data_IF_367054743856
#
_entry.id   IF_367054743856
#
_cell.length_a   1.000
_cell.length_b   1.000
_cell.length_c   1.000
_cell.angle_alpha   90.00
_cell.angle_beta   90.00
_cell.angle_gamma   90.00
#
_symmetry.space_group_name_H-M   'P 1'
#
loop_
_entity.id
_entity.type
_entity.pdbx_description
1 polymer ?
#
# COMPACT_ATOMS: atom_id res chain seq x y z
N UNK A 1 26.60 -1.50 -18.94
CA UNK A 1 25.48 -2.45 -18.22
C UNK A 1 24.61 -1.33 -17.08
N UNK A 2 23.45 -1.77 -17.55
CA UNK A 2 22.40 -0.61 -16.39
C UNK A 2 22.22 -1.38 -15.11
N UNK A 3 23.19 -1.11 -13.43
CA UNK A 3 23.57 -1.68 -12.77
C UNK A 3 21.69 -0.85 -12.02
N UNK A 4 21.09 -2.12 -11.84
CA UNK A 4 20.30 -2.12 -10.95
C UNK A 4 20.41 -2.12 -9.50
N UNK A 5 20.43 -1.24 -9.13
CA UNK A 5 21.30 -0.86 -7.71
C UNK A 5 20.24 -1.48 -6.71
N UNK A 6 20.69 -2.16 -5.80
CA UNK A 6 19.97 -2.74 -4.59
C UNK A 6 19.09 -1.44 -3.81
N UNK A 7 19.51 -0.14 -3.79
CA UNK A 7 19.20 0.58 -3.80
C UNK A 7 17.46 1.21 -4.30
N UNK A 8 17.39 1.11 -5.37
CA UNK A 8 16.53 1.42 -5.89
C UNK A 8 14.98 0.55 -5.30
N UNK A 9 15.23 -0.50 -5.37
CA UNK A 9 13.76 -1.40 -4.67
C UNK A 9 13.35 -1.47 -3.27
N UNK A 10 14.92 -1.14 -2.45
CA UNK A 10 14.52 -0.43 -0.99
C UNK A 10 13.84 0.67 -1.03
N UNK A 11 13.99 1.90 -1.66
CA UNK A 11 13.74 2.78 -1.75
C UNK A 11 12.17 2.71 -2.19
N UNK A 12 11.98 2.08 -3.29
CA UNK A 12 10.55 1.74 -3.48
C UNK A 12 9.81 1.63 -2.62
N UNK A 13 10.20 0.11 -1.88
CA UNK A 13 9.18 -0.96 -0.83
C UNK A 13 9.26 0.74 0.29
N UNK A 14 10.21 1.31 0.42
CA UNK A 14 9.96 2.14 1.63
C UNK A 14 9.14 3.50 1.36
N UNK A 15 9.13 3.81 0.08
CA UNK A 15 7.91 4.95 -0.31
C UNK A 15 6.56 4.52 -0.29
N UNK A 16 6.37 3.17 -0.78
CA UNK A 16 4.88 2.41 -0.77
C UNK A 16 4.15 2.33 0.27
N UNK A 17 5.33 1.76 1.47
CA UNK A 17 5.06 1.41 2.75
C UNK A 17 4.35 2.97 3.45
N UNK A 18 4.97 3.94 3.41
CA UNK A 18 4.90 5.26 3.90
C UNK A 18 3.78 5.73 3.04
N UNK A 19 3.45 5.49 1.88
CA UNK A 19 2.17 6.28 0.99
C UNK A 19 0.96 5.04 1.92
N UNK A 20 1.28 3.85 1.67
CA UNK A 20 0.68 3.28 2.43
C UNK A 20 -0.31 3.56 3.93
N UNK A 21 0.45 3.48 4.97
CA UNK A 21 0.83 4.42 6.23
C UNK A 21 -0.23 5.35 6.47
N UNK A 22 0.09 6.17 5.21
CA UNK A 22 -0.53 7.96 5.96
C UNK A 22 -1.91 7.19 4.77
N UNK A 23 -2.29 6.83 3.93
CA UNK A 23 -3.75 6.60 3.72
C UNK A 23 -4.76 5.67 4.41
N UNK A 24 -3.94 4.57 5.20
CA UNK A 24 -4.63 3.91 6.52
C UNK A 24 -4.58 4.50 7.31
N UNK A 25 -3.73 5.71 7.74
CA UNK A 25 -4.03 6.68 9.35
C UNK A 25 -4.85 7.23 9.00
N UNK A 26 -5.11 8.05 7.26
CA UNK A 26 -6.13 8.96 7.02
C UNK A 26 -7.56 8.16 7.47
N UNK A 27 -7.79 7.17 6.39
CA UNK A 27 -8.85 5.88 6.69
C UNK A 27 -9.28 5.58 8.08
N UNK A 28 -8.28 5.32 8.54
CA UNK A 28 -8.52 4.68 10.62
C UNK A 28 -9.22 6.09 10.98
N UNK A 29 -8.64 7.65 10.77
CA UNK A 29 -8.97 8.30 11.57
C UNK A 29 -10.35 8.95 11.09
N UNK A 30 -10.62 8.67 9.87
CA UNK A 30 -12.21 8.84 9.65
C UNK A 30 -13.15 8.38 9.86
N UNK A 31 -12.53 6.50 10.32
CA UNK A 31 -13.36 5.52 10.86
C UNK A 31 -13.88 5.99 11.79
N UNK A 32 -13.15 6.24 12.61
CA UNK A 32 -13.13 6.78 13.89
C UNK A 32 -14.01 7.56 14.16
N UNK A 33 -14.15 8.68 13.99
CA UNK A 33 -15.22 10.14 13.90
C UNK A 33 -16.10 9.35 13.28
N UNK A 34 -16.75 8.55 12.02
CA UNK A 34 -17.75 8.27 11.19
C UNK A 34 -18.47 7.38 12.61
N UNK A 35 -19.94 8.14 12.77
CA UNK A 35 -20.56 7.64 13.41
C UNK A 35 -21.84 7.01 13.40
N UNK A 36 -21.79 7.16 11.04
CA UNK A 36 -22.65 6.36 10.74
C UNK A 36 -22.52 5.30 10.34
N UNK A 37 -22.96 4.27 10.35
CA UNK A 37 -22.63 2.58 10.11
C UNK A 37 -22.40 2.59 8.88
N UNK A 38 -23.26 2.78 8.00
CA UNK A 38 -23.25 2.58 6.48
C UNK A 38 -21.71 3.64 6.11
N UNK A 39 -21.66 4.50 6.29
CA UNK A 39 -20.26 5.57 5.49
C UNK A 39 -19.27 4.44 6.55
N UNK A 40 -19.48 3.73 8.15
CA UNK A 40 -18.03 3.32 8.59
C UNK A 40 -17.84 2.04 7.52
N UNK A 41 -18.90 0.90 7.37
CA UNK A 41 -18.73 0.45 5.82
C UNK A 41 -18.11 0.04 4.89
N UNK A 42 -18.51 1.75 4.32
CA UNK A 42 -17.64 2.32 2.94
C UNK A 42 -16.15 2.49 3.25
N UNK A 43 -15.70 2.93 4.43
CA UNK A 43 -14.66 3.50 4.50
C UNK A 43 -13.44 1.55 4.97
N UNK A 44 -14.17 0.84 5.43
CA UNK A 44 -13.59 -0.09 6.02
C UNK A 44 -13.45 -1.20 4.07
N UNK A 45 -14.34 -0.78 3.46
CA UNK A 45 -13.87 -1.56 2.21
C UNK A 45 -12.76 -0.97 1.37
N UNK A 46 -12.53 0.89 1.52
CA UNK A 46 -11.51 1.73 1.22
C UNK A 46 -10.39 0.94 2.09
N UNK A 47 -10.32 0.92 3.33
CA UNK A 47 -9.21 -0.01 3.83
C UNK A 47 -8.84 -1.33 3.63
N UNK A 48 -9.89 -2.01 3.00
CA UNK A 48 -9.22 -3.06 2.38
C UNK A 48 -8.69 -3.11 0.96
N UNK A 49 -9.41 -2.61 0.14
CA UNK A 49 -9.20 -2.35 -0.84
C UNK A 49 -7.25 -1.41 -1.30
N UNK A 50 -7.49 -0.31 -0.27
CA UNK A 50 -5.84 0.03 -0.06
C UNK A 50 -4.83 -0.92 0.60
N UNK A 51 -5.41 -1.79 1.25
CA UNK A 51 -4.52 -3.13 1.47
C UNK A 51 -4.32 -4.10 0.91
N UNK A 52 -5.31 -4.71 -0.65
CA UNK A 52 -4.68 -5.58 -1.10
C UNK A 52 -3.88 -4.99 -2.57
N UNK A 53 -4.57 -3.24 -2.82
CA UNK A 53 -3.47 -2.74 -3.85
C UNK A 53 -1.90 -2.61 -3.34
N UNK A 54 -1.65 -2.48 -2.24
CA UNK A 54 -0.23 -2.66 -1.38
C UNK A 54 0.38 -3.51 -1.40
N UNK A 55 -0.45 -4.65 -1.26
CA UNK A 55 0.30 -6.19 -1.47
C UNK A 55 0.04 -6.57 -2.87
N UNK A 56 -0.36 -6.34 -3.46
CA UNK A 56 -0.54 -6.39 -5.18
C UNK A 56 0.48 -5.73 -6.05
N UNK A 57 0.66 -4.59 -5.33
CA UNK A 57 1.95 -3.79 -5.72
C UNK A 57 2.95 -4.44 -4.94
N UNK A 58 3.15 -4.26 -4.02
CA UNK A 58 4.29 -5.43 -3.09
C UNK A 58 4.55 -6.57 -4.10
N UNK A 59 3.36 -7.39 -4.35
CA UNK A 59 3.88 -8.50 -5.08
C UNK A 59 4.51 -8.62 -6.99
N UNK A 60 4.05 -7.38 -7.55
CA UNK A 60 4.58 -6.93 -8.87
C UNK A 60 5.74 -6.62 -8.43
N UNK A 61 6.38 -5.48 -7.70
CA UNK A 61 8.13 -5.55 -7.29
C UNK A 61 8.46 -6.12 -6.85
N UNK A 62 8.33 -7.26 -6.22
CA UNK A 62 9.30 -8.82 -5.99
C UNK A 62 8.99 -9.55 -7.29
N UNK A 63 7.98 -9.25 -8.21
CA UNK A 63 7.83 -10.05 -9.19
C UNK A 63 9.30 -9.56 -10.60
N UNK A 64 9.22 -8.34 -10.42
CA UNK A 64 10.18 -7.65 -11.18
C UNK A 64 11.39 -7.85 -10.72
N UNK A 65 11.56 -7.95 -9.01
CA UNK A 65 13.10 -8.02 -9.06
C UNK A 65 13.50 -9.53 -8.81
N UNK A 66 12.80 -10.58 -8.92
CA UNK A 66 13.22 -11.85 -9.07
C UNK A 66 12.71 -12.73 -9.92
N UNK A 67 11.89 -12.13 -11.13
CA UNK A 67 11.41 -12.66 -12.44
C UNK A 67 12.59 -12.19 -13.44
N UNK A 68 13.20 -12.89 -13.24
CA UNK A 68 14.55 -12.58 -15.14
C UNK A 68 14.92 -14.48 -14.74
N UNK A 69 14.25 -15.19 -15.64
CA UNK A 69 14.31 -16.27 -15.86
C UNK A 69 14.18 -16.85 -17.29
#
# INVERSE_FOLDING_TARGET
MPEFIAGGAAAYEKGLRQEYESARARLEARLKECADPSQRHAIEEELRDLKEDFKSRLRRMRHSLFGTG
#
